data_IF_058251008851
#
_entry.id   IF_058251008851
#
_cell.length_a   1.000
_cell.length_b   1.000
_cell.length_c   1.000
_cell.angle_alpha   90.00
_cell.angle_beta   90.00
_cell.angle_gamma   90.00
#
_symmetry.space_group_name_H-M   'P 1'
#
loop_
_entity.id
_entity.type
_entity.pdbx_description
1 polymer ?
#
# COMPACT_ATOMS: atom_id res chain seq x y z
N UNK A 1 13.83 24.19 -8.43
CA UNK A 1 14.12 24.76 -7.37
C UNK A 1 15.32 22.74 -7.00
N UNK A 2 16.00 22.93 -6.67
CA UNK A 2 16.79 21.65 -6.01
C UNK A 2 15.84 21.15 -4.51
N UNK A 3 15.74 20.59 -4.70
CA UNK A 3 15.05 19.88 -2.94
C UNK A 3 16.48 19.43 -2.38
N UNK A 4 16.14 19.88 -1.01
CA UNK A 4 17.51 19.22 -0.02
C UNK A 4 17.22 18.20 0.21
N UNK A 5 18.41 17.24 1.00
CA UNK A 5 18.51 16.53 1.47
C UNK A 5 17.33 16.04 2.07
N UNK A 6 16.94 16.54 3.57
CA UNK A 6 15.60 16.07 4.06
C UNK A 6 14.35 15.93 3.25
N UNK A 7 14.06 16.88 2.46
CA UNK A 7 13.22 17.05 1.49
C UNK A 7 12.83 15.56 0.45
N UNK A 8 14.58 15.78 -0.24
CA UNK A 8 14.69 13.78 -0.88
C UNK A 8 14.28 12.79 -0.23
N UNK A 9 15.14 12.74 0.79
CA UNK A 9 14.97 11.37 2.05
C UNK A 9 13.12 11.16 2.09
N UNK A 10 12.38 12.12 2.25
CA UNK A 10 10.89 12.61 2.78
C UNK A 10 10.18 11.92 1.41
N UNK A 11 10.92 12.45 0.35
CA UNK A 11 10.19 11.92 -0.73
C UNK A 11 10.52 10.37 -1.24
N UNK A 12 11.90 10.15 -0.72
CA UNK A 12 11.58 8.70 -0.81
C UNK A 12 10.64 7.43 -0.24
N UNK A 13 10.57 8.44 1.07
CA UNK A 13 9.31 7.43 1.97
C UNK A 13 8.13 7.66 1.29
N UNK A 14 7.65 8.48 0.38
CA UNK A 14 6.72 8.79 -0.09
C UNK A 14 6.52 7.49 -0.96
N UNK A 15 7.21 7.94 -2.28
CA UNK A 15 7.70 7.16 -3.41
C UNK A 15 7.61 5.18 -3.03
N UNK A 16 8.46 5.39 -1.76
CA UNK A 16 8.31 3.84 -1.07
C UNK A 16 6.94 3.01 -0.83
N UNK A 17 6.24 4.31 -0.02
CA UNK A 17 5.25 4.02 1.09
C UNK A 17 3.90 4.13 0.41
N UNK A 18 4.00 4.74 -1.22
CA UNK A 18 2.50 4.74 -2.14
C UNK A 18 1.68 3.65 -2.29
N UNK A 19 0.33 3.53 -1.81
CA UNK A 19 -0.27 4.58 -1.67
C UNK A 19 -0.52 4.73 -0.40
N UNK A 20 0.08 5.99 0.70
CA UNK A 20 0.22 6.03 1.93
C UNK A 20 -0.44 7.13 2.64
N UNK A 21 -0.90 7.49 4.14
CA UNK A 21 -1.58 8.18 4.55
C UNK A 21 -0.77 9.09 5.28
N UNK A 22 -1.24 10.35 5.81
CA UNK A 22 -0.15 11.14 6.87
C UNK A 22 0.03 10.48 7.99
N UNK A 23 -1.00 9.62 9.01
CA UNK A 23 -0.51 8.94 10.20
C UNK A 23 0.45 8.01 9.80
N UNK A 24 0.98 7.39 8.45
CA UNK A 24 2.21 6.51 8.17
C UNK A 24 3.09 7.31 8.11
N UNK A 25 2.94 8.69 7.24
CA UNK A 25 4.40 9.65 7.31
C UNK A 25 4.52 10.34 8.79
N UNK A 26 3.51 10.40 9.60
CA UNK A 26 3.64 11.11 11.10
C UNK A 26 4.92 10.42 11.53
N UNK A 27 4.20 8.70 12.08
CA UNK A 27 4.88 8.05 12.72
C UNK A 27 6.72 7.35 12.05
N UNK A 28 6.82 7.76 10.40
CA UNK A 28 8.06 7.87 10.33
C UNK A 28 8.55 8.89 10.55
N UNK A 29 8.31 9.98 10.52
CA UNK A 29 8.74 11.22 10.43
C UNK A 29 9.37 11.91 11.97
N UNK A 30 8.81 11.00 13.02
CA UNK A 30 8.23 11.50 14.15
C UNK A 30 7.87 12.70 14.64
N UNK A 31 6.30 13.45 13.51
CA UNK A 31 5.78 14.29 13.62
C UNK A 31 4.69 14.27 14.79
N UNK A 32 4.14 15.11 15.73
CA UNK A 32 3.25 15.63 16.28
C UNK A 32 2.00 15.23 16.01
N UNK A 33 1.56 15.63 14.67
CA UNK A 33 0.40 15.68 14.21
C UNK A 33 0.46 14.77 12.53
N UNK A 34 -0.73 14.41 11.66
CA UNK A 34 -1.17 14.58 10.63
C UNK A 34 -1.17 15.85 9.93
N UNK A 35 -1.23 16.65 10.62
CA UNK A 35 -1.44 18.02 10.44
C UNK A 35 -0.43 18.85 9.77
N UNK A 36 0.86 18.23 10.74
CA UNK A 36 2.13 18.57 9.81
C UNK A 36 2.90 18.15 8.71
N UNK A 37 2.34 16.94 8.76
CA UNK A 37 2.27 16.11 7.51
C UNK A 37 2.01 16.63 6.21
N UNK A 38 0.45 17.08 6.46
CA UNK A 38 0.34 17.84 5.56
C UNK A 38 0.98 19.54 5.32
N UNK A 39 0.93 20.39 6.15
CA UNK A 39 1.86 21.79 6.20
C UNK A 39 3.07 21.44 5.60
N UNK A 40 3.64 20.04 5.78
CA UNK A 40 4.83 20.08 5.10
C UNK A 40 4.91 20.00 3.46
N UNK A 41 4.21 19.02 3.23
CA UNK A 41 3.93 18.37 2.40
C UNK A 41 3.55 19.58 0.89
N UNK A 42 2.29 20.42 1.80
CA UNK A 42 2.14 21.31 0.75
C UNK A 42 3.06 22.46 0.71
N UNK A 43 3.90 22.82 1.65
CA UNK A 43 5.09 24.05 1.62
C UNK A 43 6.44 23.62 1.05
N UNK A 44 6.89 22.06 1.06
CA UNK A 44 7.61 21.52 0.52
C UNK A 44 8.00 20.45 -0.70
N UNK A 45 7.18 19.71 -0.75
CA UNK A 45 7.01 18.62 -1.51
C UNK A 45 5.53 18.45 -2.62
N UNK A 46 4.68 19.88 -2.91
CA UNK A 46 3.80 19.63 -3.39
C UNK A 46 3.62 19.45 -5.03
N UNK A 47 4.86 19.79 -5.88
CA UNK A 47 4.95 19.48 -7.49
C UNK A 47 5.04 17.76 -6.99
N UNK A 48 5.70 17.10 -6.21
CA UNK A 48 6.12 15.71 -6.30
C UNK A 48 4.88 15.00 -5.89
N UNK A 49 3.73 15.17 -5.01
CA UNK A 49 3.07 14.36 -4.40
C UNK A 49 1.86 14.90 -4.97
N UNK A 50 0.59 14.23 -5.12
CA UNK A 50 -0.65 14.16 -5.25
C UNK A 50 -1.58 13.11 -3.83
N UNK A 51 -2.86 13.46 -4.33
CA UNK A 51 -4.35 12.76 -3.32
C UNK A 51 -5.00 11.92 -4.41
N UNK A 52 -4.88 10.49 -4.14
CA UNK A 52 -5.84 9.85 -5.43
C UNK A 52 -7.86 10.28 -4.42
N UNK A 53 -8.25 9.52 -5.28
CA UNK A 53 -9.89 9.67 -5.12
C UNK A 53 -10.22 8.84 -3.29
N UNK A 54 -9.50 8.34 -2.64
CA UNK A 54 -9.33 7.63 -1.34
C UNK A 54 -8.26 8.63 -0.48
N UNK A 55 -8.13 9.52 -0.44
CA UNK A 55 -7.44 10.92 -0.66
C UNK A 55 -6.01 10.11 0.35
N UNK A 56 -5.36 9.18 -0.58
CA UNK A 56 -4.29 8.86 0.03
C UNK A 56 -3.23 9.65 -0.45
N UNK A 57 -1.93 9.11 -0.56
CA UNK A 57 -0.84 10.25 -0.52
C UNK A 57 0.02 8.94 -1.77
N UNK A 58 0.12 9.89 -3.09
CA UNK A 58 1.15 9.15 -4.09
C UNK A 58 1.86 9.99 -4.79
N UNK A 59 3.20 8.98 -4.99
CA UNK A 59 4.17 10.21 -5.97
C UNK A 59 4.01 10.28 -7.27
N UNK A 60 4.45 11.43 -7.75
CA UNK A 60 4.03 11.66 -9.19
C UNK A 60 5.43 10.68 -9.80
N UNK A 61 5.12 10.75 -11.24
CA UNK A 61 6.41 10.24 -11.63
C UNK A 61 7.40 11.14 -11.78
N UNK A 62 7.77 12.11 -11.58
CA UNK A 62 8.99 12.97 -11.42
C UNK A 62 9.45 12.49 -10.08
N UNK A 63 8.80 12.68 -9.13
CA UNK A 63 9.21 12.22 -7.68
C UNK A 63 9.73 10.50 -7.60
N UNK A 64 9.62 9.84 -8.65
CA UNK A 64 9.75 8.54 -8.54
C UNK A 64 11.72 8.63 -9.33
N UNK A 65 11.35 10.02 -10.64
CA UNK A 65 12.39 9.95 -11.26
C UNK A 65 14.08 10.71 -10.70
N UNK A 66 13.03 11.17 -9.59
CA UNK A 66 14.18 12.30 -9.00
C UNK A 66 14.73 11.08 -7.65
N UNK A 67 13.99 10.25 -7.21
CA UNK A 67 14.29 9.33 -6.02
C UNK A 67 15.07 8.32 -6.55
N UNK A 68 16.45 7.34 -5.60
CA UNK A 68 16.92 6.47 -6.25
C UNK A 68 15.97 5.22 -5.85
N UNK A 69 14.95 5.20 -5.13
CA UNK A 69 13.98 4.38 -4.84
C UNK A 69 12.84 3.90 -5.81
N UNK A 70 12.72 2.60 -5.22
CA UNK A 70 11.35 1.96 -6.48
C UNK A 70 9.99 1.95 -5.85
N UNK A 71 9.36 2.25 -6.62
CA UNK A 71 8.02 2.62 -5.73
C UNK A 71 7.11 1.36 -5.27
N UNK A 72 6.67 1.97 -4.16
CA UNK A 72 6.05 1.10 -3.32
C UNK A 72 4.45 0.22 -4.05
N UNK A 73 4.04 0.70 -4.92
CA UNK A 73 3.31 0.58 -6.16
C UNK A 73 3.54 1.29 -7.77
N UNK A 74 3.51 0.95 -8.62
CA UNK A 74 3.63 1.47 -9.91
C UNK A 74 2.79 2.94 -10.38
N UNK A 75 3.51 3.83 -10.72
CA UNK A 75 2.35 4.93 -10.75
C UNK A 75 1.14 4.23 -11.46
N UNK A 76 0.41 4.92 -11.60
CA UNK A 76 -0.82 4.88 -12.67
C UNK A 76 -0.29 5.61 -13.95
N UNK A 77 -0.14 4.52 -15.08
CA UNK A 77 0.20 5.36 -16.15
C UNK A 77 -0.78 6.43 -16.72
N UNK A 78 -0.28 7.56 -17.14
CA UNK A 78 -1.15 8.71 -17.96
C UNK A 78 -2.34 8.58 -18.52
N UNK A 79 -3.61 8.52 -18.34
CA UNK A 79 -4.61 8.33 -18.44
C UNK A 79 -5.69 6.76 -18.07
N UNK A 80 -5.08 6.43 -16.91
CA UNK A 80 -5.32 5.23 -15.92
C UNK A 80 -6.25 5.90 -14.96
N UNK A 81 -7.20 5.27 -14.12
CA UNK A 81 -7.80 5.39 -13.11
C UNK A 81 -7.25 5.05 -12.10
N UNK A 82 -6.91 5.93 -10.91
CA UNK A 82 -6.31 4.81 -9.60
C UNK A 82 -6.98 4.27 -8.78
N UNK A 83 -7.97 4.49 -9.27
CA UNK A 83 -9.00 2.83 -9.19
C UNK A 83 -8.51 1.49 -9.86
N UNK A 84 -7.56 1.50 -10.91
CA UNK A 84 -7.33 -0.03 -11.58
C UNK A 84 -6.25 -0.55 -10.92
N UNK A 85 -6.29 -1.39 -10.65
CA UNK A 85 -5.31 -2.59 -9.84
C UNK A 85 -3.82 -2.19 -10.74
N UNK A 86 -2.87 -2.41 -9.47
CA UNK A 86 -1.74 -1.73 -10.05
C UNK A 86 -1.03 -2.77 -11.17
N UNK A 87 -0.19 -2.54 -11.80
CA UNK A 87 0.49 -3.74 -12.45
C UNK A 87 1.91 -4.28 -11.84
N UNK A 88 2.91 -3.74 -10.65
CA UNK A 88 3.13 -4.40 -9.93
C UNK A 88 3.16 -3.97 -8.52
N UNK A 89 3.86 -4.37 -7.52
CA UNK A 89 3.70 -4.08 -5.93
C UNK A 89 4.51 -4.42 -4.96
N UNK A 90 4.88 -3.81 -4.17
CA UNK A 90 6.11 -4.28 -3.10
C UNK A 90 5.09 -4.17 -1.93
N UNK A 91 5.65 -5.62 -1.23
CA UNK A 91 4.96 -6.08 -0.05
C UNK A 91 5.77 -6.68 0.67
N UNK A 92 5.47 -6.78 2.04
CA UNK A 92 6.17 -7.58 2.68
C UNK A 92 5.67 -8.87 2.83
N UNK A 93 7.00 -9.92 3.47
CA UNK A 93 7.04 -10.99 3.36
C UNK A 93 5.57 -11.54 4.18
N UNK A 94 4.90 -10.89 5.12
CA UNK A 94 3.49 -11.19 5.33
C UNK A 94 2.60 -10.62 4.21
N UNK A 95 2.50 -9.87 4.02
CA UNK A 95 1.47 -9.31 3.00
C UNK A 95 1.49 -10.57 1.93
N UNK A 96 2.44 -10.40 1.33
CA UNK A 96 2.88 -11.12 -0.08
C UNK A 96 2.42 -13.08 0.38
N UNK A 97 2.60 -12.89 1.56
CA UNK A 97 2.08 -14.67 1.76
C UNK A 97 0.54 -14.06 2.20
N UNK A 98 -0.25 -13.39 2.89
CA UNK A 98 -1.63 -13.02 3.20
C UNK A 98 -2.25 -12.88 1.70
N UNK A 99 -1.47 -12.33 0.44
CA UNK A 99 -2.47 -12.00 -0.68
C UNK A 99 -2.25 -13.28 -1.44
N UNK A 100 -1.51 -14.28 -1.66
CA UNK A 100 -1.35 -15.95 -1.87
C UNK A 100 -2.03 -16.19 -0.85
N UNK A 101 -3.00 -16.06 0.28
CA UNK A 101 -3.62 -17.07 0.96
C UNK A 101 -5.03 -16.74 0.48
N UNK A 102 -5.72 -15.23 0.27
CA UNK A 102 -6.98 -14.83 0.37
C UNK A 102 -7.53 -15.60 -0.92
N UNK A 103 -8.67 -15.28 -0.92
CA UNK A 103 -9.42 -15.96 -1.95
C UNK A 103 -9.32 -15.08 -2.91
N UNK A 104 -9.19 -15.89 -4.43
CA UNK A 104 -9.48 -15.22 -5.39
C UNK A 104 -10.43 -14.00 -5.74
N UNK A 105 -10.24 -13.33 -6.99
CA UNK A 105 -11.44 -12.42 -7.55
C UNK A 105 -13.09 -13.02 -7.48
N UNK A 106 -12.93 -14.02 -8.26
CA UNK A 106 -13.79 -15.47 -8.94
C UNK A 106 -14.80 -16.52 -7.49
N UNK A 107 -13.62 -16.45 -6.26
CA UNK A 107 -13.94 -17.06 -5.31
C UNK A 107 -14.69 -16.58 -3.93
N UNK A 108 -15.45 -17.22 -3.20
CA UNK A 108 -15.97 -16.52 -1.95
C UNK A 108 -15.01 -15.79 -0.70
N UNK A 109 -15.55 -14.44 -0.73
CA UNK A 109 -14.79 -13.91 -0.44
C UNK A 109 -14.66 -14.29 1.40
N UNK A 110 -13.59 -14.05 1.95
CA UNK A 110 -13.19 -15.08 3.33
C UNK A 110 -12.94 -13.86 4.75
N UNK A 111 -13.12 -14.11 5.64
CA UNK A 111 -12.88 -13.72 6.78
C UNK A 111 -11.61 -13.47 7.38
N UNK A 112 -10.63 -12.35 7.75
CA UNK A 112 -9.46 -12.38 8.59
C UNK A 112 -9.06 -13.83 9.36
N UNK A 113 -10.04 -14.10 10.10
CA UNK A 113 -10.09 -15.49 10.50
C UNK A 113 -9.86 -16.84 9.86
N UNK A 114 -10.51 -16.54 8.39
CA UNK A 114 -10.06 -18.16 7.64
C UNK A 114 -8.90 -17.66 6.52
N UNK A 115 -8.53 -16.24 6.32
CA UNK A 115 -7.01 -15.96 5.69
C UNK A 115 -6.20 -16.82 6.81
N UNK A 116 -6.30 -16.18 8.37
CA UNK A 116 -5.26 -16.54 9.37
C UNK A 116 -5.33 -18.22 8.85
N UNK A 117 -6.26 -18.74 9.08
CA UNK A 117 -6.48 -20.71 9.27
C UNK A 117 -5.77 -21.00 7.68
N UNK A 118 -5.76 -20.02 7.11
CA UNK A 118 -5.44 -20.83 5.36
C UNK A 118 -3.68 -20.42 5.95
N UNK A 119 -3.06 -19.60 6.41
CA UNK A 119 -1.62 -19.20 6.60
C UNK A 119 -1.15 -20.07 7.31
N UNK A 120 -1.72 -20.71 8.43
CA UNK A 120 -1.46 -22.16 9.15
C UNK A 120 -1.31 -23.03 8.46
N UNK A 121 -2.35 -23.18 7.61
CA UNK A 121 -2.52 -24.84 7.12
C UNK A 121 -1.58 -24.73 5.64
N UNK A 122 -1.63 -23.68 5.46
CA UNK A 122 -0.64 -23.77 3.70
C UNK A 122 0.91 -23.48 3.66
N UNK A 123 1.18 -22.40 4.81
CA UNK A 123 2.18 -21.96 4.68
C UNK A 123 2.94 -22.08 6.45
N UNK A 124 2.32 -22.57 7.46
CA UNK A 124 2.78 -23.48 8.20
C UNK A 124 3.27 -21.51 9.60
N UNK A 125 2.88 -20.96 9.44
CA UNK A 125 3.01 -19.59 10.04
C UNK A 125 1.41 -18.98 10.75
N UNK A 126 1.94 -18.54 11.62
CA UNK A 126 0.98 -18.01 12.66
C UNK A 126 1.05 -17.00 12.93
N UNK A 127 1.19 -15.69 12.40
CA UNK A 127 0.99 -14.63 13.03
C UNK A 127 -0.04 -14.33 13.59
N UNK A 128 -0.20 -12.54 14.52
CA UNK A 128 -1.00 -12.65 15.02
C UNK A 128 -2.67 -11.97 14.23
N UNK A 129 -3.62 -11.98 14.99
CA UNK A 129 -4.96 -11.74 14.26
C UNK A 129 -4.40 -10.34 13.54
N UNK A 130 -4.28 -9.04 14.39
CA UNK A 130 -4.12 -7.70 13.99
C UNK A 130 -3.21 -7.62 12.90
N UNK A 131 -2.14 -8.50 13.02
CA UNK A 131 -1.01 -8.29 11.73
C UNK A 131 -1.40 -8.85 10.71
N UNK A 132 -2.38 -9.55 10.23
CA UNK A 132 -3.44 -10.67 9.38
C UNK A 132 -4.31 -9.15 8.74
N UNK A 133 -4.87 -8.27 9.63
CA UNK A 133 -6.05 -7.70 9.45
C UNK A 133 -5.25 -6.61 9.02
N UNK A 134 -4.07 -5.48 9.45
CA UNK A 134 -3.36 -4.65 9.01
C UNK A 134 -2.97 -5.06 7.53
N UNK A 135 -2.52 -6.03 7.29
CA UNK A 135 -2.00 -7.03 6.01
C UNK A 135 -3.37 -6.84 4.70
N UNK A 136 -4.53 -7.15 5.67
CA UNK A 136 -5.10 -7.02 4.51
C UNK A 136 -5.83 -5.82 4.49
N UNK A 137 -5.73 -4.55 5.40
CA UNK A 137 -5.85 -3.21 4.94
C UNK A 137 -4.63 -2.65 4.21
N UNK A 138 -3.93 -3.05 4.35
CA UNK A 138 -2.85 -2.43 2.95
C UNK A 138 -3.19 -2.71 2.04
N UNK A 139 -3.17 -4.25 1.54
CA UNK A 139 -3.50 -4.86 0.21
C UNK A 139 -5.13 -4.13 -0.44
N UNK A 140 -5.75 -3.82 0.47
CA UNK A 140 -7.06 -3.09 0.40
C UNK A 140 -6.61 -1.90 -0.68
N UNK A 141 -5.74 -1.48 0.27
CA UNK A 141 -5.82 0.43 0.26
C UNK A 141 -5.01 0.20 -1.21
N UNK A 142 -3.80 -0.72 -1.53
CA UNK A 142 -2.95 -0.95 -2.71
C UNK A 142 -3.90 -1.17 -4.39
N UNK A 143 -4.89 -1.87 -3.71
CA UNK A 143 -6.06 -2.22 -4.46
C UNK A 143 -5.78 -3.53 -5.37
N UNK A 144 -5.27 -4.23 -4.64
CA UNK A 144 -5.42 -5.73 -5.24
C UNK A 144 -6.25 -6.87 -4.34
N UNK A 145 -6.86 -6.38 -3.54
CA UNK A 145 -7.67 -6.90 -2.25
C UNK A 145 -9.15 -5.71 -2.31
N UNK A 146 -9.93 -6.32 -2.42
CA UNK A 146 -11.37 -5.75 -2.02
C UNK A 146 -12.34 -6.29 -0.74
N UNK A 147 -13.14 -5.28 0.25
CA UNK A 147 -13.53 -5.31 1.16
C UNK A 147 -14.79 -5.64 1.08
N UNK A 148 -15.88 -6.85 1.62
CA UNK A 148 -17.44 -6.76 1.07
C UNK A 148 -17.74 -6.50 2.54
N UNK A 149 -18.18 -5.78 2.63
CA UNK A 149 -18.88 -5.31 4.34
C UNK A 149 -20.43 -5.79 4.15
N UNK A 150 -20.13 -7.09 5.03
CA UNK A 150 -21.62 -8.00 5.44
C UNK A 150 -21.15 -7.51 6.88
N UNK A 151 -22.23 -8.80 8.39
CA UNK A 151 -21.48 -8.54 9.97
C UNK A 151 -20.37 -8.54 10.12
N UNK A 152 -19.52 -9.34 9.43
CA UNK A 152 -18.68 -9.54 9.71
C UNK A 152 -17.50 -8.87 8.38
N UNK A 153 -16.79 -7.87 7.82
CA UNK A 153 -15.69 -7.65 6.94
C UNK A 153 -15.48 -9.00 6.29
N UNK A 154 -15.61 -8.90 5.17
CA UNK A 154 -14.57 -10.34 4.39
C UNK A 154 -13.72 -9.65 2.98
N UNK A 155 -12.96 -10.29 2.88
CA UNK A 155 -11.66 -9.81 1.88
C UNK A 155 -11.85 -10.82 0.77
N UNK A 156 -11.44 -10.63 -0.70
CA UNK A 156 -10.85 -11.39 -1.66
C UNK A 156 -10.13 -10.45 -2.55
N UNK A 157 -9.55 -11.09 -2.88
CA UNK A 157 -8.05 -10.26 -4.12
C UNK A 157 -9.34 -9.75 -5.42
N UNK A 158 -8.86 -8.91 -5.71
CA UNK A 158 -9.60 -8.05 -7.33
C UNK A 158 -9.01 -8.32 -8.44
N UNK A 159 -8.09 -9.05 -8.42
CA UNK A 159 -7.27 -9.39 -9.30
C UNK A 159 -6.83 -10.97 -9.64
N UNK A 160 -6.38 -11.11 -10.40
CA UNK A 160 -5.66 -12.50 -10.85
C UNK A 160 -4.08 -12.13 -10.26
N UNK A 161 -3.72 -13.40 -9.27
CA UNK A 161 -2.44 -13.15 -9.14
C UNK A 161 -1.49 -12.90 -9.83
N UNK A 162 -1.17 -13.84 -11.18
CA UNK A 162 -0.57 -13.79 -12.46
C UNK A 162 -0.47 -12.12 -13.16
N UNK A 163 -1.45 -11.62 -12.51
CA UNK A 163 -1.86 -10.19 -13.23
C UNK A 163 -0.96 -8.94 -12.75
N UNK A 164 -0.58 -9.20 -11.52
CA UNK A 164 0.27 -8.44 -10.79
C UNK A 164 1.82 -9.18 -10.27
N UNK A 165 2.55 -8.01 -10.37
CA UNK A 165 3.87 -8.28 -10.41
C UNK A 165 4.43 -8.09 -8.78
N UNK A 166 4.49 -9.41 -8.14
CA UNK A 166 5.04 -8.72 -6.35
C UNK A 166 6.49 -8.95 -6.46
N UNK A 167 6.91 -7.74 -5.65
CA UNK A 167 7.86 -8.02 -4.70
C UNK A 167 8.13 -7.62 -3.64
N UNK A 168 8.94 -8.91 -2.98
CA UNK A 168 8.94 -8.85 -1.14
C UNK A 168 9.76 -8.04 -0.94
N UNK A 169 9.72 -6.85 -0.44
CA UNK A 169 11.05 -6.23 0.31
C UNK A 169 11.56 -6.80 2.06
N UNK A 170 12.32 -7.58 2.48
CA UNK A 170 12.88 -7.38 3.26
C UNK A 170 12.20 -6.06 4.71
N UNK A 171 11.55 -6.22 5.47
CA UNK A 171 11.64 -5.71 6.66
C UNK A 171 12.76 -5.11 7.50
#
# INVERSE_FOLDING_TARGET
>A
MSLTDEELARLEDIVELQPTKNGELQDRWELDSGSDVHQYLEGHLKEYYYRDDDSLIRSTPEAVDLTDVEPGVAPSADGESDDAPPSSVRLSSLEATVFETVAGPNERSESVVSVLNGLRETHDIDPDVEDVRQALQRLKRIGVVEVIYRTVPTFRACVDRDAVSVAVSED
#
